data_IF_716754620482
#
_entry.id   IF_716754620482
#
_cell.length_a   1.000
_cell.length_b   1.000
_cell.length_c   1.000
_cell.angle_alpha   90.00
_cell.angle_beta   90.00
_cell.angle_gamma   90.00
#
_symmetry.space_group_name_H-M   'P 1'
#
loop_
_entity.id
_entity.type
_entity.pdbx_description
1 polymer ?
#
# COMPACT_ATOMS: atom_id res chain seq x y z
N UNK A 1 -29.68 35.86 25.84
CA UNK A 1 -29.30 34.86 25.16
C UNK A 1 -30.39 34.52 24.04
N UNK A 2 -29.62 34.60 22.41
CA UNK A 2 -30.28 34.54 21.38
C UNK A 2 -30.67 33.68 20.64
N UNK A 3 -31.35 32.67 21.01
CA UNK A 3 -31.68 31.18 20.49
C UNK A 3 -31.49 30.58 18.95
N UNK A 4 -31.78 31.64 18.70
CA UNK A 4 -32.10 31.67 16.66
C UNK A 4 -30.52 32.18 16.28
N UNK A 5 -29.39 32.78 17.07
CA UNK A 5 -27.81 32.54 17.04
C UNK A 5 -27.50 31.25 16.89
N UNK A 6 -27.18 30.94 17.18
CA UNK A 6 -26.77 29.18 18.12
C UNK A 6 -27.70 28.44 16.79
N UNK A 7 -28.67 28.15 16.48
CA UNK A 7 -29.43 27.27 15.34
C UNK A 7 -28.70 27.71 13.46
N UNK A 8 -28.79 29.01 14.13
CA UNK A 8 -27.81 29.59 11.81
C UNK A 8 -26.66 29.17 12.13
N UNK A 9 -25.79 29.48 13.20
CA UNK A 9 -24.43 28.56 13.43
C UNK A 9 -23.86 27.15 12.94
N UNK A 10 -25.05 26.38 13.75
CA UNK A 10 -25.46 25.05 13.44
C UNK A 10 -25.50 24.58 12.48
N UNK A 11 -26.51 25.12 11.46
CA UNK A 11 -26.75 24.78 10.08
C UNK A 11 -25.74 25.23 9.20
N UNK A 12 -25.15 26.36 9.55
CA UNK A 12 -24.01 26.84 8.22
C UNK A 12 -22.89 25.91 8.14
N UNK A 13 -22.95 25.50 9.90
CA UNK A 13 -21.14 24.67 9.96
C UNK A 13 -21.39 23.44 9.18
N UNK A 14 -22.85 22.84 9.19
CA UNK A 14 -23.46 21.57 8.21
C UNK A 14 -22.93 21.45 7.37
N UNK A 15 -23.56 22.90 6.58
CA UNK A 15 -23.77 23.26 4.87
C UNK A 15 -21.84 23.29 4.73
N UNK A 16 -21.16 23.65 5.55
CA UNK A 16 -19.90 23.62 4.58
C UNK A 16 -18.91 22.33 4.62
N UNK A 17 -19.08 21.45 6.28
CA UNK A 17 -18.27 20.48 6.44
C UNK A 17 -18.92 19.33 5.96
N UNK A 18 -20.10 19.29 5.35
CA UNK A 18 -20.37 17.56 4.61
C UNK A 18 -20.27 17.46 3.13
N UNK A 19 -20.45 18.72 2.35
CA UNK A 19 -19.61 18.76 0.81
C UNK A 19 -17.94 18.83 0.86
N UNK A 20 -17.49 19.71 1.85
CA UNK A 20 -16.02 19.57 2.23
C UNK A 20 -15.75 17.76 2.79
N UNK A 21 -16.24 16.60 3.01
CA UNK A 21 -15.94 15.89 3.78
C UNK A 21 -16.12 14.86 2.34
N UNK A 22 -17.62 15.22 1.38
CA UNK A 22 -18.24 14.24 0.48
C UNK A 22 -16.64 14.41 -0.73
N UNK A 23 -16.43 15.99 -1.04
CA UNK A 23 -15.59 16.31 -1.26
C UNK A 23 -14.17 15.37 -1.53
N UNK A 24 -13.40 15.60 0.03
CA UNK A 24 -12.17 14.47 0.10
C UNK A 24 -12.80 13.57 0.02
N UNK A 25 -13.83 12.48 0.20
CA UNK A 25 -13.81 11.60 -0.28
C UNK A 25 -13.93 11.35 -1.58
N UNK A 26 -14.62 12.00 -2.65
CA UNK A 26 -14.29 11.74 -3.91
C UNK A 26 -13.18 11.81 -4.59
N UNK A 27 -12.29 12.86 -4.26
CA UNK A 27 -11.01 12.94 -4.64
C UNK A 27 -10.10 11.44 -3.93
N UNK A 28 -10.13 11.50 -3.31
CA UNK A 28 -9.34 9.92 -2.78
C UNK A 28 -9.58 9.12 -3.17
N UNK A 29 -11.21 8.74 -3.88
CA UNK A 29 -11.53 7.55 -4.25
C UNK A 29 -11.15 7.50 -5.98
N UNK A 30 -11.39 8.66 -6.62
CA UNK A 30 -10.77 9.23 -8.05
C UNK A 30 -9.44 8.75 -8.22
N UNK A 31 -8.39 9.27 -7.01
CA UNK A 31 -6.82 8.94 -7.32
C UNK A 31 -6.44 7.36 -6.86
N UNK A 32 -7.39 6.90 -6.61
CA UNK A 32 -7.59 5.61 -6.18
C UNK A 32 -7.49 4.65 -7.62
N UNK A 33 -8.65 5.26 -8.29
CA UNK A 33 -9.34 4.61 -9.48
C UNK A 33 -8.50 5.02 -10.75
N UNK A 34 -7.39 6.14 -10.33
CA UNK A 34 -6.66 6.52 -11.40
C UNK A 34 -5.27 5.49 -11.40
N UNK A 35 -4.81 5.03 -10.63
CA UNK A 35 -3.88 4.17 -10.23
C UNK A 35 -3.84 2.35 -10.32
N UNK A 36 -2.94 2.32 -11.20
CA UNK A 36 -3.16 0.59 -11.92
C UNK A 36 -2.63 -0.22 -10.14
N UNK A 37 -3.37 -1.11 -9.87
CA UNK A 37 -3.17 -1.92 -8.75
C UNK A 37 -2.98 -3.29 -9.26
N UNK A 38 -1.96 -4.13 -8.63
CA UNK A 38 -2.14 -6.36 -8.90
C UNK A 38 -3.20 -6.46 -9.26
N UNK A 39 -3.63 -7.20 -9.68
CA UNK A 39 -4.57 -8.27 -9.43
C UNK A 39 -4.04 -9.27 -8.70
N UNK A 40 -5.37 -9.85 -7.98
CA UNK A 40 -5.15 -10.85 -7.08
C UNK A 40 -6.55 -11.69 -6.88
N UNK A 41 -6.71 -12.90 -6.73
CA UNK A 41 -7.77 -13.56 -6.54
C UNK A 41 -8.05 -13.67 -4.76
N UNK A 42 -9.49 -12.77 -4.68
CA UNK A 42 -9.70 -12.99 -3.14
C UNK A 42 -10.01 -14.86 -3.15
N UNK A 43 -9.71 -15.47 -2.16
CA UNK A 43 -9.72 -16.89 -1.86
C UNK A 43 -10.68 -16.72 -0.70
N UNK A 44 -10.82 -16.11 0.22
CA UNK A 44 -11.92 -15.89 1.27
C UNK A 44 -11.74 -14.18 2.30
N UNK A 45 -12.89 -14.45 2.73
CA UNK A 45 -12.92 -12.86 3.39
C UNK A 45 -13.56 -13.05 4.61
N UNK A 46 -12.65 -12.69 5.78
CA UNK A 46 -13.37 -12.50 7.23
C UNK A 46 -13.36 -10.81 7.49
N UNK A 47 -14.57 -10.11 7.58
CA UNK A 47 -14.43 -8.46 8.09
C UNK A 47 -13.44 -7.68 7.08
N UNK A 48 -12.18 -7.49 7.84
CA UNK A 48 -10.93 -6.62 7.59
C UNK A 48 -9.88 -7.77 7.54
N UNK A 49 -10.13 -8.96 7.37
CA UNK A 49 -8.93 -10.12 6.75
C UNK A 49 -9.48 -10.37 5.50
N UNK A 50 -8.09 -10.94 5.06
CA UNK A 50 -8.53 -11.59 3.49
C UNK A 50 -7.48 -12.89 3.48
N UNK A 51 -7.75 -13.88 2.75
CA UNK A 51 -6.99 -14.82 2.32
C UNK A 51 -6.84 -14.24 0.63
N UNK A 52 -5.82 -13.89 0.64
CA UNK A 52 -5.36 -13.68 -1.42
C UNK A 52 -4.47 -14.34 -1.68
N UNK A 53 -4.51 -14.68 -3.15
CA UNK A 53 -3.79 -15.30 -4.35
C UNK A 53 -2.99 -14.62 -4.55
N UNK A 54 -1.95 -14.04 -5.13
CA UNK A 54 -0.74 -13.33 -6.03
C UNK A 54 -0.20 -13.81 -6.83
N UNK A 55 -0.16 -13.34 -8.27
CA UNK A 55 0.91 -14.03 -9.09
C UNK A 55 1.87 -12.98 -9.31
N UNK A 56 2.94 -13.56 -9.69
CA UNK A 56 4.50 -12.93 -9.45
C UNK A 56 3.95 -11.66 -9.93
N UNK A 57 4.81 -11.13 -9.28
CA UNK A 57 5.21 -9.15 -9.22
C UNK A 57 6.33 -9.01 -9.65
N UNK A 58 6.78 -7.87 -10.75
CA UNK A 58 8.11 -7.47 -11.39
C UNK A 58 7.67 -5.94 -10.57
N UNK A 59 8.57 -6.05 -9.76
CA UNK A 59 9.02 -4.67 -8.95
C UNK A 59 10.77 -4.19 -9.11
N UNK A 60 10.02 -2.94 -9.01
CA UNK A 60 11.70 -2.00 -8.40
C UNK A 60 12.04 -1.84 -7.19
N UNK A 61 12.81 -1.96 -6.67
CA UNK A 61 12.97 -2.08 -5.12
C UNK A 61 14.42 -1.45 -5.01
N UNK A 62 14.44 -0.74 -3.43
CA UNK A 62 15.42 0.07 -2.83
C UNK A 62 15.77 -0.51 -1.98
N UNK A 63 16.72 -0.57 -1.16
CA UNK A 63 16.97 -0.26 0.02
C UNK A 63 16.19 0.91 1.09
N UNK A 64 16.12 0.89 2.98
CA UNK A 64 15.87 1.34 3.04
C UNK A 64 16.46 1.38 4.37
N UNK A 65 16.99 2.38 4.90
CA UNK A 65 17.47 2.39 6.50
C UNK A 65 16.79 2.80 6.93
N UNK A 66 16.07 2.96 8.00
CA UNK A 66 15.45 2.93 9.10
C UNK A 66 14.26 4.31 9.27
N UNK A 67 15.09 5.26 8.98
CA UNK A 67 14.44 6.64 8.86
C UNK A 67 14.30 7.52 7.21
N UNK A 68 14.59 6.74 6.24
CA UNK A 68 14.69 7.62 5.23
C UNK A 68 13.66 6.68 4.07
N UNK A 69 12.53 6.90 4.71
CA UNK A 69 11.00 6.31 3.65
C UNK A 69 11.24 7.65 2.34
N UNK A 70 11.50 9.16 2.81
CA UNK A 70 11.43 9.94 1.89
C UNK A 70 12.85 9.75 0.59
N UNK A 71 13.53 8.89 0.98
CA UNK A 71 15.12 8.96 -0.04
C UNK A 71 14.53 7.11 -0.55
N UNK A 72 14.20 6.48 -0.24
CA UNK A 72 14.06 5.47 -0.80
C UNK A 72 12.87 5.74 -2.17
N UNK A 73 11.33 6.56 -1.74
CA UNK A 73 11.06 6.57 -2.54
C UNK A 73 11.29 7.68 -3.77
N UNK A 74 12.04 9.03 -3.22
CA UNK A 74 13.05 9.65 -4.52
C UNK A 74 13.80 9.22 -5.29
N UNK A 75 14.26 7.74 -5.03
CA UNK A 75 15.04 6.96 -5.86
C UNK A 75 14.18 6.64 -6.84
N UNK A 76 13.15 5.74 -6.07
CA UNK A 76 12.09 4.99 -7.17
C UNK A 76 11.61 5.96 -7.99
N UNK A 77 11.16 7.37 -7.26
CA UNK A 77 10.06 8.01 -8.23
C UNK A 77 11.03 8.50 -9.48
N UNK A 78 12.59 8.93 -9.23
CA UNK A 78 13.59 9.19 -10.45
C UNK A 78 13.19 8.15 -11.23
N UNK A 79 13.59 6.68 -11.05
CA UNK A 79 13.37 5.53 -11.87
C UNK A 79 12.48 5.97 -12.62
N UNK A 80 11.03 5.86 -12.53
CA UNK A 80 9.95 5.52 -12.98
C UNK A 80 9.77 6.63 -13.86
N UNK A 81 10.52 8.29 -13.47
CA UNK A 81 10.33 9.53 -14.08
C UNK A 81 11.31 9.89 -15.10
N UNK A 82 12.49 8.63 -15.17
CA UNK A 82 13.12 8.94 -16.48
C UNK A 82 14.82 8.77 -16.16
N UNK A 83 14.94 8.35 -14.90
CA UNK A 83 16.07 7.83 -14.50
C UNK A 83 16.15 6.16 -14.37
N UNK A 84 16.03 5.94 -15.90
CA UNK A 84 16.61 4.35 -16.19
C UNK A 84 17.25 4.75 -18.23
N UNK A 85 17.86 3.25 -18.57
CA UNK A 85 18.21 3.27 -19.83
C UNK A 85 17.21 3.83 -20.59
N UNK A 86 17.21 4.77 -21.55
CA UNK A 86 16.04 5.27 -22.31
C UNK A 86 15.24 6.26 -22.32
N UNK A 87 15.37 6.58 -20.89
CA UNK A 87 14.98 8.08 -19.95
C UNK A 87 13.04 7.90 -20.49
N UNK A 88 12.99 6.55 -20.08
CA UNK A 88 11.64 6.09 -20.42
C UNK A 88 10.87 6.35 -19.00
N UNK A 89 9.54 6.96 -19.49
CA UNK A 89 8.44 7.51 -18.11
C UNK A 89 7.72 6.08 -17.60
N UNK A 90 7.73 5.94 -16.98
CA UNK A 90 6.92 4.61 -16.48
C UNK A 90 5.85 5.03 -15.29
N UNK A 91 4.61 4.48 -15.72
CA UNK A 91 3.71 5.08 -15.12
C UNK A 91 3.29 4.25 -13.56
N UNK A 92 3.10 5.65 -12.62
CA UNK A 92 2.86 4.95 -11.02
C UNK A 92 1.84 3.93 -10.44
N UNK A 93 2.17 3.14 -10.02
CA UNK A 93 0.98 1.76 -9.39
C UNK A 93 0.92 2.29 -7.86
N UNK A 94 -0.18 1.30 -7.44
CA UNK A 94 -0.17 1.09 -6.04
C UNK A 94 -0.69 -0.40 -5.85
N UNK A 95 -0.35 -0.59 -4.69
CA UNK A 95 0.18 -0.10 -3.93
C UNK A 95 1.66 -0.14 -3.73
N UNK A 96 2.47 0.83 -2.89
CA UNK A 96 4.14 0.54 -2.48
C UNK A 96 4.37 -0.18 -1.58
N UNK A 97 4.77 -1.22 -1.84
CA UNK A 97 5.33 -2.05 -1.09
C UNK A 97 6.36 -2.11 -0.13
N UNK A 98 6.68 -2.50 1.02
CA UNK A 98 7.57 -2.57 1.97
C UNK A 98 7.91 -3.55 2.97
N UNK A 99 8.75 -4.27 2.59
CA UNK A 99 9.29 -5.72 3.15
C UNK A 99 10.33 -5.10 4.48
N UNK A 100 9.59 -5.62 5.25
CA UNK A 100 10.03 -5.37 6.96
C UNK A 100 11.45 -6.87 7.33
N UNK A 101 11.94 -7.54 6.03
CA UNK A 101 12.91 -8.31 6.77
C UNK A 101 13.87 -8.00 7.55
N UNK A 102 14.32 -8.50 8.69
CA UNK A 102 15.16 -7.87 10.13
C UNK A 102 16.40 -7.13 9.40
N UNK A 103 17.04 -7.68 8.79
CA UNK A 103 18.76 -7.60 8.22
C UNK A 103 18.70 -6.32 7.20
N UNK A 104 17.58 -6.31 6.15
CA UNK A 104 17.25 -5.38 5.00
C UNK A 104 16.15 -5.03 4.28
N UNK A 105 15.68 -3.77 5.05
CA UNK A 105 13.96 -3.65 4.97
C UNK A 105 14.24 -2.33 3.66
N UNK A 106 13.31 -3.16 2.53
CA UNK A 106 13.33 -2.33 1.14
C UNK A 106 11.60 -1.72 1.07
N UNK A 107 11.82 -0.79 -0.18
CA UNK A 107 10.69 -0.43 -0.42
C UNK A 107 10.72 -0.67 -2.06
N UNK A 108 9.29 -1.14 -2.46
CA UNK A 108 9.17 -1.28 -4.17
C UNK A 108 7.99 -0.80 -4.51
N UNK A 109 8.25 -0.58 -5.38
CA UNK A 109 7.47 -0.36 -7.23
C UNK A 109 6.77 -1.50 -7.66
N UNK A 110 5.35 -1.53 -7.88
CA UNK A 110 5.24 -2.95 -8.63
C UNK A 110 5.22 -1.94 -10.26
N UNK A 111 5.47 -2.62 -10.86
CA UNK A 111 5.68 -2.78 -12.73
C UNK A 111 4.39 -2.63 -13.29
N UNK A 112 3.87 -1.50 -13.56
CA UNK A 112 2.44 -1.94 -14.84
C UNK A 112 2.83 -3.09 -15.16
N UNK A 113 1.79 -3.24 -15.96
CA UNK A 113 1.50 -4.55 -16.99
C UNK A 113 2.39 -4.14 -18.35
N UNK A 114 1.39 -2.92 -18.65
CA UNK A 114 2.39 -2.23 -19.98
C UNK A 114 3.92 -2.44 -20.11
N UNK A 115 4.48 -1.93 -18.48
CA UNK A 115 5.88 -2.24 -18.48
C UNK A 115 6.60 -3.05 -18.49
N UNK A 116 6.05 -4.35 -18.09
CA UNK A 116 6.44 -5.58 -18.06
C UNK A 116 6.55 -6.11 -19.40
N UNK A 117 5.37 -5.68 -19.90
CA UNK A 117 5.17 -6.37 -21.67
C UNK A 117 6.26 -5.58 -22.33
N UNK A 118 6.59 -4.55 -22.16
CA UNK A 118 7.68 -4.19 -23.36
C UNK A 118 8.91 -4.28 -22.84
N UNK A 119 9.40 -4.83 -21.42
CA UNK A 119 10.35 -4.58 -21.16
C UNK A 119 10.63 -3.96 -20.17
N UNK A 120 10.92 -3.61 -18.82
CA UNK A 120 11.20 -2.73 -17.84
C UNK A 120 12.52 -2.28 -18.07
N UNK A 121 12.88 -1.14 -18.44
CA UNK A 121 14.15 -0.42 -18.58
C UNK A 121 14.72 -0.83 -17.29
N UNK A 122 16.16 -1.15 -17.08
CA UNK A 122 17.13 -1.25 -16.28
C UNK A 122 17.23 0.42 -15.62
N UNK A 123 17.61 0.36 -14.26
CA UNK A 123 17.94 0.98 -13.48
C UNK A 123 19.03 1.96 -14.05
N UNK A 124 19.38 3.26 -14.05
CA UNK A 124 20.64 3.93 -14.00
C UNK A 124 21.43 4.20 -12.52
N UNK A 125 22.28 3.35 -12.31
CA UNK A 125 23.46 2.90 -11.09
C UNK A 125 22.75 2.19 -10.27
N UNK A 126 23.09 1.91 -8.80
CA UNK A 126 23.04 0.62 -7.93
C UNK A 126 22.12 1.14 -7.12
N UNK A 127 21.04 2.19 -6.98
CA UNK A 127 20.27 2.13 -5.76
C UNK A 127 18.89 1.54 -6.21
N UNK A 128 18.38 1.17 -7.31
CA UNK A 128 17.28 0.63 -7.39
C UNK A 128 17.48 -0.48 -8.54
N UNK A 129 16.63 -1.83 -8.01
CA UNK A 129 17.17 -3.15 -8.77
C UNK A 129 15.73 -3.85 -8.94
N UNK A 130 15.94 -4.26 -10.19
CA UNK A 130 14.32 -4.89 -10.43
C UNK A 130 14.63 -6.39 -10.39
N UNK A 131 13.27 -6.75 -9.71
CA UNK A 131 12.84 -8.19 -8.69
C UNK A 131 12.08 -8.57 -9.71
N UNK A 132 11.73 -9.49 -8.61
CA UNK A 132 10.14 -10.09 -8.01
C UNK A 132 9.86 -10.44 -7.23
N UNK A 133 8.72 -10.00 -6.67
CA UNK A 133 7.77 -10.71 -5.91
C UNK A 133 6.99 -12.51 -6.21
N UNK A 134 7.83 -12.76 -5.46
CA UNK A 134 7.02 -14.68 -6.17
C UNK A 134 5.63 -14.78 -6.28
N UNK A 135 4.72 -15.74 -7.02
CA UNK A 135 3.42 -15.62 -6.72
C UNK A 135 3.10 -16.73 -5.52
N UNK A 136 2.10 -16.30 -4.77
CA UNK A 136 1.80 -16.35 -3.44
C UNK A 136 0.96 -16.50 -2.78
N UNK A 137 0.00 -17.64 -2.07
CA UNK A 137 -0.82 -16.83 -1.03
C UNK A 137 -0.80 -16.44 0.09
N UNK A 138 -1.48 -15.38 0.25
CA UNK A 138 -0.83 -13.97 1.74
C UNK A 138 -1.82 -13.83 2.54
N UNK A 139 -2.31 -13.76 3.88
CA UNK A 139 -3.33 -13.43 4.82
C UNK A 139 -3.18 -12.10 4.74
N UNK A 140 -4.07 -11.39 4.31
CA UNK A 140 -4.03 -9.65 4.80
C UNK A 140 -4.88 -9.25 5.49
N UNK A 141 -4.70 -8.37 6.26
CA UNK A 141 -5.36 -7.20 7.23
C UNK A 141 -5.54 -5.93 6.96
N UNK A 142 -6.19 -5.47 6.28
CA UNK A 142 -6.82 -4.14 6.06
C UNK A 142 -6.75 -2.98 7.78
N UNK A 143 -5.77 -2.18 7.54
CA UNK A 143 -5.83 -1.58 8.43
C UNK A 143 -5.72 -0.09 8.52
N UNK A 144 -6.47 1.21 9.11
CA UNK A 144 -6.79 2.43 9.45
C UNK A 144 -5.13 2.98 9.78
N UNK A 145 -5.05 4.30 9.32
CA UNK A 145 -3.82 5.19 9.98
C UNK A 145 -2.60 5.78 9.78
N UNK A 146 -1.51 6.51 10.30
CA UNK A 146 -0.60 6.54 9.71
C UNK A 146 0.32 5.53 9.68
N UNK A 147 1.28 5.56 9.02
CA UNK A 147 2.32 4.73 9.11
C UNK A 147 3.11 5.21 10.13
N UNK A 148 2.97 4.54 11.43
CA UNK A 148 3.57 4.76 12.62
C UNK A 148 4.10 3.01 13.08
N UNK A 149 5.40 2.79 13.87
CA UNK A 149 5.81 1.61 14.04
C UNK A 149 4.75 0.69 15.54
N UNK A 150 3.68 1.58 16.01
CA UNK A 150 2.92 0.91 16.81
C UNK A 150 1.97 0.83 15.83
N UNK A 151 1.36 1.27 15.15
CA UNK A 151 0.28 0.91 14.10
C UNK A 151 0.31 -0.53 13.41
N UNK A 152 2.01 -0.10 12.63
CA UNK A 152 2.26 -1.55 12.18
C UNK A 152 2.39 -2.80 13.12
N UNK A 153 3.25 -2.80 13.88
CA UNK A 153 3.21 -3.67 15.43
C UNK A 153 1.73 -4.05 15.73
N UNK A 154 1.07 -3.22 15.96
CA UNK A 154 -0.74 -3.78 16.07
C UNK A 154 -1.42 -4.70 15.13
N UNK A 155 -0.75 -3.89 14.01
CA UNK A 155 -1.40 -4.68 12.56
C UNK A 155 -1.17 -5.65 12.78
N UNK A 156 0.24 -6.10 12.19
CA UNK A 156 1.00 -7.97 12.58
C UNK A 156 0.53 -8.44 13.59
N UNK A 157 0.67 -8.28 14.96
CA UNK A 157 -0.25 -9.02 16.22
C UNK A 157 -1.75 -9.36 15.83
N UNK A 158 -2.22 -8.52 15.38
CA UNK A 158 -3.47 -8.72 14.66
C UNK A 158 -3.99 -9.10 13.75
N UNK A 159 -3.15 -9.79 12.78
CA UNK A 159 -3.09 -10.42 11.77
C UNK A 159 -2.60 -12.08 11.74
N UNK A 160 -1.57 -12.20 13.03
CA UNK A 160 -1.03 -12.76 13.56
C UNK A 160 -1.56 -13.91 14.56
N UNK A 161 -2.84 -13.45 15.40
CA UNK A 161 -3.61 -13.67 16.30
C UNK A 161 -4.79 -14.30 15.74
N UNK A 162 -5.41 -13.71 14.19
CA UNK A 162 -6.38 -14.57 13.61
C UNK A 162 -5.50 -15.49 12.53
N UNK A 163 -4.85 -15.49 12.04
CA UNK A 163 -3.97 -16.62 11.43
C UNK A 163 -3.97 -17.93 12.88
N UNK A 164 -3.68 -17.62 14.10
CA UNK A 164 -3.64 -18.70 14.99
C UNK A 164 -4.69 -19.57 15.32
N UNK A 165 -6.11 -18.08 15.17
CA UNK A 165 -7.08 -18.64 15.60
C UNK A 165 -7.83 -19.43 14.36
N UNK A 166 -7.51 -19.43 12.80
CA UNK A 166 -7.10 -20.00 11.95
C UNK A 166 -6.38 -20.94 11.73
N UNK A 167 -5.81 -21.84 12.85
CA UNK A 167 -4.69 -22.40 12.70
C UNK A 167 -3.74 -22.81 11.00
N UNK A 168 -3.76 -21.68 10.56
CA UNK A 168 -2.85 -21.66 9.27
C UNK A 168 -1.04 -20.45 9.47
N UNK A 169 -0.17 -21.51 9.62
CA UNK A 169 1.32 -20.94 9.79
C UNK A 169 1.12 -19.68 8.55
N UNK A 170 1.91 -18.72 9.33
CA UNK A 170 2.46 -18.10 9.20
C UNK A 170 3.83 -18.28 8.60
N UNK A 171 4.23 -17.59 7.22
CA UNK A 171 5.86 -17.63 6.71
C UNK A 171 6.59 -16.45 6.36
N UNK A 172 7.97 -16.07 7.06
CA UNK A 172 8.52 -15.18 6.81
C UNK A 172 8.02 -13.69 7.32
N UNK A 173 9.04 -12.34 6.95
CA UNK A 173 8.49 -11.43 7.51
C UNK A 173 7.15 -11.05 7.08
N UNK A 174 6.73 -9.91 7.70
CA UNK A 174 5.30 -9.20 7.10
C UNK A 174 5.94 -8.14 5.89
N UNK A 175 5.03 -8.44 4.95
CA UNK A 175 4.74 -7.03 3.97
C UNK A 175 4.14 -5.95 3.74
N UNK A 176 4.52 -4.40 4.46
CA UNK A 176 3.24 -3.95 4.20
C UNK A 176 2.92 -3.52 2.94
N UNK A 177 1.60 -2.81 2.35
CA UNK A 177 1.30 -2.30 1.34
C UNK A 177 0.55 -1.31 1.41
N UNK A 178 1.07 0.41 1.21
CA UNK A 178 0.71 1.54 1.61
C UNK A 178 -0.44 1.84 -0.09
N UNK A 179 -1.49 2.34 -0.17
CA UNK A 179 -2.10 2.37 -1.27
C UNK A 179 -1.93 4.40 -1.30
N UNK A 180 -2.09 4.67 -0.47
CA UNK A 180 -2.45 6.45 -0.43
C UNK A 180 -0.98 7.53 -0.22
N UNK A 181 -1.11 8.27 -0.94
CA UNK A 181 -0.17 9.14 -1.00
C UNK A 181 0.02 10.05 0.52
N UNK A 182 0.91 10.60 0.76
CA UNK A 182 1.62 11.03 2.23
C UNK A 182 0.28 12.01 2.45
N UNK A 183 -0.56 12.82 1.56
CA UNK A 183 -1.37 14.00 1.48
C UNK A 183 -3.02 13.41 2.00
N UNK A 184 -2.61 12.54 1.63
CA UNK A 184 -4.08 11.39 2.33
C UNK A 184 -4.70 11.85 3.38
N UNK A 185 -5.57 12.26 3.70
CA UNK A 185 -5.82 12.37 5.42
C UNK A 185 -5.46 10.84 6.11
N UNK A 186 -5.07 11.12 6.94
CA UNK A 186 -4.60 9.62 7.86
C UNK A 186 -6.25 8.57 8.07
N UNK A 187 -7.08 9.36 8.29
CA UNK A 187 -8.43 8.07 8.59
C UNK A 187 -8.82 7.59 7.35
N UNK A 188 -8.45 8.31 5.92
CA UNK A 188 -9.06 7.93 4.68
C UNK A 188 -7.91 6.80 4.35
N UNK A 189 -6.59 6.58 4.78
CA UNK A 189 -5.64 5.73 4.07
C UNK A 189 -6.54 4.46 4.52
N UNK A 190 -5.37 3.66 3.17
CA UNK A 190 -6.11 2.36 2.90
C UNK A 190 -4.49 1.51 3.21
N UNK A 191 -4.08 1.02 4.00
CA UNK A 191 -3.01 0.43 4.68
C UNK A 191 -3.38 -1.14 4.64
N UNK A 192 -2.05 -2.29 4.46
CA UNK A 192 -2.65 -3.36 4.42
C UNK A 192 -1.10 -4.17 4.90
N UNK A 193 -1.10 -4.81 6.06
CA UNK A 193 -0.01 -5.88 6.49
C UNK A 193 -0.44 -7.20 5.36
N UNK A 194 0.48 -7.54 5.29
CA UNK A 194 0.38 -9.57 4.53
C UNK A 194 1.36 -10.37 5.28
N UNK A 195 0.79 -11.50 5.40
CA UNK A 195 1.81 -12.43 6.15
C UNK A 195 1.95 -13.28 5.03
N UNK A 196 2.69 -13.99 4.20
CA UNK A 196 2.53 -15.19 3.37
C UNK A 196 2.37 -16.72 3.82
N UNK A 197 1.59 -17.53 3.59
CA UNK A 197 0.95 -18.57 4.37
C UNK A 197 1.25 -19.76 3.19
N UNK A 198 1.45 -21.02 3.70
CA UNK A 198 1.01 -22.23 2.53
C UNK A 198 -0.46 -22.45 1.67
N UNK A 199 -0.13 -22.80 0.52
CA UNK A 199 -1.47 -23.14 -0.03
C UNK A 199 -1.62 -24.51 0.88
N UNK A 200 -2.69 -24.54 1.59
CA UNK A 200 -3.80 -25.64 2.27
C UNK A 200 -4.29 -26.89 0.86
N UNK A 201 -3.68 -27.84 0.51
CA UNK A 201 -4.17 -28.59 -0.02
C UNK A 201 -6.11 -28.80 0.48
N UNK A 202 -6.84 -28.52 -0.19
CA UNK A 202 -8.22 -28.79 -0.29
C UNK A 202 -8.11 -29.84 -1.16
#
# INVERSE_FOLDING_TARGET
MNLNKLKRSKVSFLLIVVPSVLAALWLVSTSRAATETPDYGVVRTDGKFEIRDYPALTVATTPMESDEMNRGFGQLFKFITGNNEGAEKIAMTSPVLIDTAKDKQTMSFIMPKTSVEKGVPKPVGDSVTLGKVEAARFAVLRFDGGRTTENEQAAIEKLKGWLDGQKLAGKGDPLFAYYDPPWTPVFLRRNEVLIRIEKTHE
#
